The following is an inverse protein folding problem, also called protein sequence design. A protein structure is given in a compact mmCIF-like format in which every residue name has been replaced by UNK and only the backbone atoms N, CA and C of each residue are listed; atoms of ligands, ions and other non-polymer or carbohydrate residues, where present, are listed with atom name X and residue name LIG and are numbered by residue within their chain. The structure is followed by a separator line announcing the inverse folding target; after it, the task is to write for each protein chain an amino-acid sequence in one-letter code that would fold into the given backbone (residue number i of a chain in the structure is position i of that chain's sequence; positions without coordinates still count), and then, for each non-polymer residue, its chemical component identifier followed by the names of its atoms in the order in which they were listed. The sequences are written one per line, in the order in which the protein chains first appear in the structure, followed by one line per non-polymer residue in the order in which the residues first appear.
data_IF_964514506050
#
_entry.id   IF_964514506050
#
_cell.length_a   1.000
_cell.length_b   1.000
_cell.length_c   1.000
_cell.angle_alpha   90.00
_cell.angle_beta   90.00
_cell.angle_gamma   90.00
#
_symmetry.space_group_name_H-M   'P 1'
#
loop_
_entity.id
_entity.type
_entity.pdbx_description
1 polymer ?
#
# COMPACT_ATOMS: atom_id res chain seq x y z
N UNK A 1 -48.75 -3.62 -8.26
CA UNK A 1 -47.41 -3.80 -8.77
C UNK A 1 -46.99 -4.87 -8.49
N UNK A 2 -46.13 -5.41 -10.15
CA UNK A 2 -46.03 -6.57 -10.64
C UNK A 2 -44.98 -7.46 -10.56
N UNK A 3 -43.49 -6.56 -9.98
CA UNK A 3 -42.56 -6.68 -9.85
C UNK A 3 -41.91 -7.43 -8.03
N UNK A 4 -43.37 -7.27 -7.55
CA UNK A 4 -42.88 -7.42 -5.62
C UNK A 4 -43.91 -8.63 -5.57
N UNK A 5 -44.05 -9.63 -4.54
CA UNK A 5 -44.94 -10.52 -3.80
C UNK A 5 -45.09 -10.20 -1.91
N UNK A 6 -45.74 -10.34 -1.67
CA UNK A 6 -46.60 -10.20 -0.28
C UNK A 6 -46.18 -12.07 0.38
N UNK A 7 -45.30 -12.45 1.15
CA UNK A 7 -45.61 -13.66 1.72
C UNK A 7 -46.38 -13.75 2.74
N UNK A 8 -46.98 -15.17 2.81
CA UNK A 8 -48.66 -14.58 3.88
C UNK A 8 -48.16 -15.36 5.17
N UNK A 9 -46.64 -15.99 4.90
CA UNK A 9 -46.39 -16.64 6.74
C UNK A 9 -45.67 -15.89 7.13
N UNK A 10 -44.53 -15.08 6.27
CA UNK A 10 -43.54 -14.34 6.98
C UNK A 10 -43.62 -13.20 7.07
N UNK A 11 -45.17 -12.25 6.39
CA UNK A 11 -44.96 -10.80 6.08
C UNK A 11 -44.18 -10.12 5.13
N UNK A 12 -43.27 -10.52 4.58
CA UNK A 12 -41.72 -10.19 3.70
C UNK A 12 -42.22 -9.96 2.84
N UNK A 13 -41.43 -8.65 1.82
CA UNK A 13 -41.94 -8.34 0.88
C UNK A 13 -40.73 -8.89 0.10
N UNK A 14 -41.30 -9.72 -1.04
CA UNK A 14 -39.58 -10.11 -2.08
C UNK A 14 -40.01 -9.57 -3.19
N UNK A 15 -38.87 -9.98 -4.74
CA UNK A 15 -39.46 -10.05 -5.79
C UNK A 15 -39.27 -11.30 -6.24
N UNK A 16 -40.79 -11.16 -7.13
CA UNK A 16 -41.38 -12.15 -7.91
C UNK A 16 -40.31 -13.56 -8.51
N UNK A 17 -39.40 -12.63 -9.48
CA UNK A 17 -38.30 -13.06 -10.13
C UNK A 17 -37.35 -13.99 -9.50
N UNK A 18 -37.57 -13.85 -8.07
CA UNK A 18 -36.83 -14.99 -7.03
C UNK A 18 -37.11 -15.72 -5.94
N UNK A 19 -37.46 -17.23 -6.14
CA UNK A 19 -37.92 -17.95 -4.82
C UNK A 19 -37.71 -17.72 -3.71
N UNK A 20 -38.82 -17.09 -2.88
CA UNK A 20 -38.76 -16.73 -1.53
C UNK A 20 -38.66 -18.23 -0.87
N UNK A 21 -37.55 -17.96 0.43
CA UNK A 21 -37.85 -19.06 1.35
C UNK A 21 -37.99 -18.47 2.33
N UNK A 22 -39.17 -18.66 3.11
CA UNK A 22 -39.70 -18.29 4.75
C UNK A 22 -38.30 -18.36 5.44
N UNK A 23 -38.03 -18.00 6.46
CA UNK A 23 -37.01 -17.86 7.62
C UNK A 23 -35.37 -17.43 7.06
N UNK A 24 -35.22 -17.57 5.58
CA UNK A 24 -33.97 -17.53 4.82
C UNK A 24 -33.76 -15.77 4.62
N UNK A 25 -32.72 -15.23 4.57
CA UNK A 25 -32.24 -14.22 4.70
C UNK A 25 -31.32 -14.30 3.51
N UNK A 26 -30.94 -13.74 2.40
CA UNK A 26 -29.49 -13.62 1.08
C UNK A 26 -28.47 -12.94 2.27
N UNK A 27 -27.32 -13.27 2.61
CA UNK A 27 -26.14 -12.78 3.50
C UNK A 27 -25.16 -13.07 2.18
N UNK A 28 -25.13 -11.04 1.91
CA UNK A 28 -23.94 -10.41 0.80
C UNK A 28 -22.50 -10.85 1.12
N UNK A 29 -22.24 -11.64 2.69
CA UNK A 29 -21.23 -11.26 2.82
C UNK A 29 -20.57 -13.26 2.55
N UNK A 30 -21.46 -13.88 2.65
CA UNK A 30 -21.03 -15.82 2.71
C UNK A 30 -21.94 -15.82 1.16
N UNK A 31 -22.61 -14.88 0.43
CA UNK A 31 -23.44 -15.39 -0.71
C UNK A 31 -24.45 -16.31 -0.82
N UNK A 32 -25.26 -16.63 -0.26
CA UNK A 32 -25.99 -17.84 0.64
C UNK A 32 -27.57 -17.51 0.95
N UNK A 33 -28.47 -18.32 0.77
CA UNK A 33 -29.51 -18.20 1.95
C UNK A 33 -29.39 -18.65 3.14
N UNK A 34 -29.27 -17.62 4.69
CA UNK A 34 -28.83 -18.49 5.26
C UNK A 34 -30.79 -18.37 5.81
N UNK A 35 -30.64 -19.01 7.01
CA UNK A 35 -31.46 -19.28 8.54
C UNK A 35 -31.19 -17.66 9.29
N UNK A 36 -32.86 -16.87 9.49
CA UNK A 36 -32.48 -15.33 9.40
C UNK A 36 -32.08 -15.20 11.10
N UNK A 37 -32.37 -16.25 11.85
CA UNK A 37 -32.14 -16.39 13.34
C UNK A 37 -30.73 -16.94 13.91
N UNK A 38 -29.94 -17.74 12.97
CA UNK A 38 -28.62 -18.70 13.63
C UNK A 38 -28.05 -18.36 12.80
N UNK A 39 -27.74 -17.34 11.72
CA UNK A 39 -26.43 -17.12 10.59
C UNK A 39 -25.48 -15.81 11.28
N UNK A 40 -24.60 -16.77 11.75
CA UNK A 40 -23.17 -16.03 12.65
C UNK A 40 -22.38 -16.30 10.90
N UNK A 41 -22.60 -14.98 10.40
CA UNK A 41 -21.66 -14.36 9.64
C UNK A 41 -20.59 -14.13 10.13
N UNK A 42 -19.23 -14.78 10.01
CA UNK A 42 -17.66 -14.27 9.98
C UNK A 42 -17.24 -14.01 9.44
N UNK A 43 -15.90 -12.95 9.19
CA UNK A 43 -14.83 -12.65 8.40
C UNK A 43 -14.96 -13.46 7.65
N UNK A 44 -15.01 -13.63 6.31
CA UNK A 44 -14.63 -14.55 5.30
C UNK A 44 -12.70 -14.18 5.05
N UNK A 45 -12.13 -15.58 5.18
CA UNK A 45 -10.90 -15.18 4.76
C UNK A 45 -10.88 -15.06 3.40
N UNK A 46 -10.38 -13.40 2.45
CA UNK A 46 -10.19 -13.04 0.83
C UNK A 46 -8.89 -13.90 0.90
N UNK A 47 -8.95 -14.41 -0.54
CA UNK A 47 -8.55 -15.44 -0.80
C UNK A 47 -7.06 -14.47 -1.46
N UNK A 48 -5.58 -14.51 -1.23
CA UNK A 48 -4.47 -14.08 -1.58
C UNK A 48 -4.95 -13.94 -3.02
N UNK A 49 -5.15 -12.28 -3.59
CA UNK A 49 -5.33 -12.28 -5.28
C UNK A 49 -3.73 -12.85 -5.88
N UNK A 50 -3.41 -13.87 -6.49
CA UNK A 50 -2.34 -14.38 -7.38
C UNK A 50 -1.42 -13.98 -6.97
N UNK A 51 -0.11 -14.72 -7.22
CA UNK A 51 0.90 -14.83 -6.19
C UNK A 51 1.63 -13.22 -5.97
N UNK A 52 1.85 -13.13 -4.97
CA UNK A 52 2.42 -11.17 -4.49
C UNK A 52 3.56 -11.09 -5.66
N UNK A 53 2.77 -10.87 -5.96
CA UNK A 53 3.66 -9.47 -7.71
C UNK A 53 4.99 -9.40 -6.43
N UNK A 54 6.15 -10.15 -7.03
CA UNK A 54 7.61 -9.63 -6.12
C UNK A 54 7.89 -8.01 -6.67
N UNK A 55 7.30 -7.32 -7.73
CA UNK A 55 7.09 -6.02 -7.70
C UNK A 55 7.18 -4.81 -6.50
N UNK A 56 7.65 -5.44 -5.31
CA UNK A 56 8.37 -4.59 -4.24
C UNK A 56 9.62 -4.18 -4.27
N UNK A 57 9.66 -2.48 -3.96
CA UNK A 57 11.03 -2.08 -3.85
C UNK A 57 10.53 -0.99 -3.38
N UNK A 58 11.38 -1.36 -2.16
CA UNK A 58 12.12 -0.33 -0.75
C UNK A 58 13.24 0.47 -0.84
N UNK A 59 13.27 1.69 -0.17
CA UNK A 59 14.06 2.52 -0.70
C UNK A 59 13.87 2.94 1.00
N UNK A 60 14.99 3.64 1.11
CA UNK A 60 15.42 4.72 2.21
C UNK A 60 16.67 5.77 2.09
N UNK A 61 16.32 7.01 2.44
CA UNK A 61 17.06 8.39 1.44
C UNK A 61 18.01 8.98 3.29
N UNK A 62 18.65 8.78 3.74
CA UNK A 62 20.24 9.45 4.31
C UNK A 62 20.33 10.93 3.45
N UNK A 63 20.40 11.88 4.26
CA UNK A 63 20.73 13.26 3.97
C UNK A 63 21.58 13.65 5.09
N UNK A 64 22.35 14.68 4.57
CA UNK A 64 23.53 15.55 5.63
C UNK A 64 22.16 16.59 5.74
N UNK A 65 22.67 17.40 6.92
CA UNK A 65 21.99 18.96 6.82
C UNK A 65 22.91 19.89 7.79
N UNK A 66 24.09 19.80 7.43
CA UNK A 66 25.17 21.22 7.90
C UNK A 66 25.18 21.96 7.00
N UNK A 67 24.76 22.32 6.02
CA UNK A 67 24.17 23.25 5.44
C UNK A 67 23.15 24.17 5.68
N UNK A 68 22.23 23.49 6.40
CA UNK A 68 21.22 23.82 7.27
C UNK A 68 19.81 23.63 5.46
N UNK A 69 20.35 23.16 4.83
CA UNK A 69 19.63 22.45 3.68
C UNK A 69 19.12 21.03 3.63
N UNK A 70 18.40 20.24 3.92
CA UNK A 70 18.61 18.77 3.25
C UNK A 70 18.95 18.51 2.18
N UNK A 71 19.93 17.85 1.61
CA UNK A 71 20.81 16.74 1.05
C UNK A 71 21.11 16.06 0.99
N UNK A 72 20.04 14.78 0.28
CA UNK A 72 20.17 13.58 0.20
C UNK A 72 21.93 13.16 -0.07
N UNK A 73 22.74 12.20 0.57
CA UNK A 73 23.93 11.85 0.19
C UNK A 73 24.23 10.09 0.18
N UNK A 74 23.02 9.45 0.85
CA UNK A 74 22.90 8.01 0.83
C UNK A 74 21.93 7.62 0.11
N UNK A 75 21.62 6.63 -0.95
CA UNK A 75 20.30 6.22 -0.65
C UNK A 75 20.28 4.64 -1.30
N UNK A 76 19.38 3.98 -0.72
CA UNK A 76 19.37 2.68 -0.90
C UNK A 76 17.94 2.04 -1.17
N UNK A 77 18.06 1.04 -2.37
CA UNK A 77 17.03 0.57 -2.88
C UNK A 77 17.27 -1.28 -2.84
N UNK A 78 16.31 -1.45 -2.27
CA UNK A 78 16.14 -3.28 -1.90
C UNK A 78 15.08 -3.77 -3.17
N UNK A 79 14.82 -4.59 -3.46
CA UNK A 79 13.75 -5.44 -4.06
C UNK A 79 13.52 -6.41 -3.20
N UNK A 80 12.56 -7.39 -4.01
CA UNK A 80 11.56 -8.07 -3.13
C UNK A 80 12.75 -9.38 -3.43
N UNK A 81 13.47 -9.74 -4.18
CA UNK A 81 13.99 -10.70 -4.02
C UNK A 81 15.53 -10.36 -3.86
N UNK A 82 16.12 -9.51 -3.01
CA UNK A 82 17.62 -9.23 -1.94
C UNK A 82 18.22 -8.40 -2.84
N UNK A 83 17.83 -8.20 -3.84
CA UNK A 83 18.84 -7.23 -5.01
C UNK A 83 19.03 -5.88 -4.05
N UNK A 84 20.32 -5.40 -3.96
CA UNK A 84 21.01 -4.21 -3.46
C UNK A 84 21.11 -2.89 -4.60
N UNK A 85 20.98 -1.73 -4.48
CA UNK A 85 21.02 -0.84 -5.59
C UNK A 85 21.58 0.43 -4.62
N UNK A 86 22.28 0.84 -4.41
CA UNK A 86 23.02 2.21 -3.64
C UNK A 86 23.56 2.85 -4.17
N UNK A 87 23.15 4.34 -4.25
CA UNK A 87 23.80 5.54 -4.81
C UNK A 87 24.19 6.86 -3.77
N UNK A 88 25.51 6.81 -3.77
CA UNK A 88 26.05 7.30 -3.23
C UNK A 88 26.77 8.79 -4.06
N UNK A 89 26.82 9.84 -2.65
CA UNK A 89 26.98 11.34 -3.45
C UNK A 89 26.21 12.24 -3.26
N UNK A 90 25.90 13.51 -3.71
CA UNK A 90 25.52 14.86 -3.33
C UNK A 90 24.52 14.55 -4.77
N UNK A 91 24.85 13.88 -5.81
CA UNK A 91 24.32 13.28 -6.96
C UNK A 91 22.80 12.35 -6.59
N UNK A 92 23.13 11.66 -6.01
CA UNK A 92 22.29 10.77 -6.10
C UNK A 92 20.83 10.43 -5.59
N UNK A 93 20.62 11.56 -5.99
CA UNK A 93 19.07 11.72 -5.78
C UNK A 93 18.61 12.32 -7.37
N UNK A 94 19.22 12.69 -8.38
CA UNK A 94 19.33 12.91 -9.47
C UNK A 94 19.21 10.80 -10.13
N UNK A 95 20.61 10.56 -9.70
CA UNK A 95 20.51 8.99 -10.34
C UNK A 95 19.24 8.33 -9.65
N UNK A 96 18.79 8.53 -8.35
CA UNK A 96 18.18 7.94 -8.35
C UNK A 96 16.59 8.10 -8.97
N UNK A 97 16.75 9.22 -9.28
CA UNK A 97 14.64 9.33 -9.70
C UNK A 97 15.07 8.89 -10.87
N UNK A 98 15.93 9.03 -11.85
CA UNK A 98 16.15 8.26 -13.32
C UNK A 98 16.02 7.16 -13.11
N UNK A 99 16.64 6.63 -12.23
CA UNK A 99 16.52 4.83 -12.08
C UNK A 99 15.27 4.36 -11.82
N UNK A 100 14.53 5.16 -10.15
CA UNK A 100 12.82 4.50 -9.96
C UNK A 100 11.97 5.46 -11.33
N UNK A 101 12.25 6.01 -12.06
CA UNK A 101 11.25 6.17 -12.53
C UNK A 101 11.59 5.52 -14.04
N UNK A 102 12.58 4.69 -14.28
CA UNK A 102 12.99 4.09 -15.61
C UNK A 102 11.71 3.42 -15.75
N UNK A 103 11.41 2.91 -17.14
CA UNK A 103 10.67 1.95 -17.77
C UNK A 103 10.71 0.50 -16.99
N UNK A 104 11.65 0.24 -16.50
CA UNK A 104 12.09 -1.00 -15.95
C UNK A 104 11.12 -1.30 -14.52
N UNK A 105 10.78 -0.90 -14.36
CA UNK A 105 9.85 -0.45 -12.97
C UNK A 105 8.58 -0.66 -12.92
N UNK A 106 7.81 0.14 -14.24
CA UNK A 106 6.68 -0.56 -14.27
C UNK A 106 5.76 -1.60 -13.93
N UNK A 107 4.48 -1.53 -13.40
CA UNK A 107 4.15 -1.93 -12.77
C UNK A 107 4.22 -1.96 -10.93
N UNK A 108 5.17 -1.30 -10.61
CA UNK A 108 6.36 -1.76 -9.31
C UNK A 108 5.29 -1.14 -8.06
N UNK A 109 5.17 -1.94 -7.23
CA UNK A 109 5.17 -0.62 -5.85
C UNK A 109 5.93 -0.56 -4.85
N UNK A 110 6.15 0.70 -5.13
CA UNK A 110 7.54 1.21 -4.06
C UNK A 110 7.07 2.19 -2.63
N UNK A 111 8.15 1.31 -1.58
CA UNK A 111 7.51 1.63 -0.59
C UNK A 111 8.80 2.70 0.18
N UNK A 112 8.57 3.39 0.69
CA UNK A 112 9.52 4.68 1.62
C UNK A 112 9.16 4.37 3.15
N UNK A 113 10.47 4.21 3.81
CA UNK A 113 10.56 3.87 5.02
C UNK A 113 9.66 5.08 5.76
N UNK A 114 9.49 6.29 5.37
CA UNK A 114 9.17 7.83 5.94
C UNK A 114 8.59 9.02 4.85
N UNK A 115 7.89 8.26 3.63
CA UNK A 115 7.04 9.53 2.72
C UNK A 115 6.69 10.40 3.31
N UNK A 116 5.67 9.97 4.82
CA UNK A 116 4.94 10.46 5.43
C UNK A 116 5.05 12.28 5.84
N UNK A 117 6.72 12.08 5.80
CA UNK A 117 7.50 13.31 6.55
C UNK A 117 8.49 13.71 5.38
N UNK A 118 9.55 13.09 5.54
CA UNK A 118 11.19 13.79 4.76
C UNK A 118 11.09 13.22 3.54
N UNK A 119 11.16 12.00 3.29
CA UNK A 119 11.72 11.27 1.97
C UNK A 119 10.66 11.71 0.91
N UNK A 120 9.35 11.94 1.27
CA UNK A 120 8.50 12.12 0.05
C UNK A 120 8.45 13.87 -0.69
N UNK A 121 9.18 14.62 0.37
CA UNK A 121 9.56 16.04 0.07
C UNK A 121 10.25 16.01 -0.90
N UNK A 122 11.64 15.11 -0.93
CA UNK A 122 12.22 14.84 -2.34
C UNK A 122 11.90 14.10 -3.36
N UNK A 123 11.31 13.28 -3.33
CA UNK A 123 10.52 12.39 -4.74
C UNK A 123 9.56 13.37 -5.05
N UNK A 124 8.54 14.32 -4.26
CA UNK A 124 7.94 15.36 -4.76
C UNK A 124 8.43 16.61 -5.58
N UNK A 125 9.65 17.23 -4.95
CA UNK A 125 10.22 17.77 -5.89
C UNK A 125 10.86 17.02 -7.23
N UNK A 126 11.62 16.59 -6.79
CA UNK A 126 12.24 15.38 -8.50
C UNK A 126 10.87 15.48 -9.10
N UNK A 127 9.67 14.76 -9.19
CA UNK A 127 8.99 15.02 -9.95
C UNK A 127 8.39 16.03 -10.40
N UNK A 128 8.24 17.27 -9.90
CA UNK A 128 7.99 18.70 -10.44
C UNK A 128 8.87 18.92 -11.19
N UNK A 129 10.30 18.74 -11.04
CA UNK A 129 11.46 18.90 -11.58
C UNK A 129 11.16 18.84 -13.07
N UNK A 130 10.98 17.09 -13.17
CA UNK A 130 11.08 16.65 -14.56
C UNK A 130 9.86 16.48 -14.80
N UNK A 131 8.79 17.83 -14.55
CA UNK A 131 7.38 18.21 -15.05
C UNK A 131 6.38 17.31 -15.08
N UNK A 132 6.72 15.62 -14.14
CA UNK A 132 5.74 14.63 -14.34
C UNK A 132 4.88 15.29 -13.02
N UNK A 133 3.54 14.97 -13.57
CA UNK A 133 2.17 15.12 -12.83
C UNK A 133 1.42 13.75 -11.79
N UNK A 134 2.41 13.59 -10.64
CA UNK A 134 1.69 12.89 -9.79
C UNK A 134 0.30 12.97 -9.64
N UNK A 135 -0.63 11.34 -9.42
CA UNK A 135 -2.25 11.49 -7.98
C UNK A 135 -1.63 11.47 -7.20
N UNK A 136 -1.75 12.29 -6.01
CA UNK A 136 -0.94 11.88 -4.85
C UNK A 136 -2.78 11.85 -4.08
N UNK A 137 -2.29 10.94 -3.28
CA UNK A 137 -3.36 10.87 -1.98
C UNK A 137 -3.01 11.33 -0.71
N UNK A 138 -3.77 11.97 0.37
CA UNK A 138 -3.06 13.25 1.00
C UNK A 138 -4.31 12.93 2.00
N UNK A 139 -3.45 12.41 3.38
CA UNK A 139 -4.26 12.04 5.20
C UNK A 139 -4.04 13.12 5.83
N UNK A 140 -4.62 14.69 5.95
CA UNK A 140 -4.07 16.10 6.40
C UNK A 140 -3.19 16.24 5.57
N UNK A 141 -2.42 16.79 6.03
CA UNK A 141 -1.02 17.54 5.78
C UNK A 141 -0.14 16.52 4.92
N UNK A 142 -0.17 15.17 5.23
CA UNK A 142 0.58 13.95 5.32
C UNK A 142 0.48 12.96 3.59
N UNK A 143 1.73 12.67 3.25
CA UNK A 143 1.47 11.99 2.09
C UNK A 143 1.69 10.51 2.18
N UNK A 144 -0.05 10.08 1.23
CA UNK A 144 -0.37 8.62 1.94
C UNK A 144 0.00 7.74 0.76
N UNK A 145 -0.40 7.77 -0.39
CA UNK A 145 0.30 7.75 -1.82
C UNK A 145 0.34 8.51 -2.50
N UNK A 146 1.44 7.94 -3.44
CA UNK A 146 1.87 8.74 -4.56
C UNK A 146 1.67 7.92 -5.59
N UNK A 147 0.69 8.05 -6.71
CA UNK A 147 0.61 6.88 -7.91
C UNK A 147 0.90 7.86 -9.75
N UNK A 148 1.71 7.33 -9.95
CA UNK A 148 2.58 7.50 -11.17
C UNK A 148 1.57 7.08 -12.71
N UNK A 149 0.72 7.90 -13.17
CA UNK A 149 0.10 7.18 -13.99
C UNK A 149 0.87 6.55 -15.38
N UNK A 150 1.61 6.90 -15.74
CA UNK A 150 2.87 6.52 -16.69
C UNK A 150 3.26 5.51 -16.80
N UNK A 151 3.98 5.09 -15.13
CA UNK A 151 4.36 3.89 -15.18
C UNK A 151 3.56 2.89 -14.39
N UNK A 152 1.91 3.40 -14.18
CA UNK A 152 1.12 2.18 -13.11
C UNK A 152 1.81 1.76 -11.68
N UNK A 153 2.28 3.09 -11.51
CA UNK A 153 3.68 2.85 -10.59
C UNK A 153 2.75 3.26 -8.94
N UNK A 154 2.66 2.51 -7.74
CA UNK A 154 2.48 3.42 -6.40
C UNK A 154 3.95 3.55 -5.72
N UNK A 155 3.74 4.27 -5.07
CA UNK A 155 4.90 4.87 -3.74
C UNK A 155 3.91 4.65 -2.88
N UNK A 156 4.20 4.26 -1.56
CA UNK A 156 3.25 4.01 -0.55
C UNK A 156 4.03 4.28 0.79
N UNK A 157 3.60 4.81 1.77
CA UNK A 157 4.38 5.05 3.09
C UNK A 157 4.33 4.24 3.38
N UNK A 158 5.78 3.03 4.18
CA UNK A 158 5.28 2.06 5.06
C UNK A 158 5.06 2.76 6.71
N UNK A 159 4.89 3.80 7.28
CA UNK A 159 4.62 4.67 8.23
C UNK A 159 3.42 4.51 8.16
N UNK A 160 2.35 4.50 7.86
CA UNK A 160 1.46 4.55 7.48
C UNK A 160 0.30 2.96 7.85
N UNK A 161 1.00 2.11 7.38
CA UNK A 161 0.87 0.60 7.72
C UNK A 161 1.67 -0.25 9.49
N UNK A 162 2.71 0.11 9.20
CA UNK A 162 3.35 0.08 10.58
C UNK A 162 3.47 1.37 11.73
N UNK A 163 3.00 1.69 12.38
CA UNK A 163 2.65 3.02 13.39
C UNK A 163 4.13 3.04 14.18
N UNK A 164 5.61 2.88 14.18
CA UNK A 164 6.38 2.56 14.70
C UNK A 164 7.64 2.04 14.03
N UNK A 165 9.11 2.66 14.91
CA UNK A 165 10.10 2.72 14.00
C UNK A 165 10.96 1.19 13.88
N UNK A 166 11.39 1.59 12.47
CA UNK A 166 12.23 0.14 12.22
C UNK A 166 12.61 -0.68 13.76
N UNK A 167 13.51 -0.04 14.70
CA UNK A 167 14.13 -0.39 15.61
C UNK A 167 13.11 -1.53 16.71
N UNK A 168 11.89 -0.85 16.45
CA UNK A 168 11.17 -1.72 17.53
C UNK A 168 10.30 -3.08 16.93
N UNK A 169 10.55 -3.29 15.44
CA UNK A 169 9.46 -4.52 15.01
C UNK A 169 10.32 -5.71 15.67
N UNK A 170 11.61 -5.90 15.46
CA UNK A 170 11.91 -6.92 15.82
C UNK A 170 11.58 -7.37 17.32
N UNK A 171 11.37 -6.92 18.28
CA UNK A 171 10.53 -6.84 19.15
C UNK A 171 8.90 -7.73 19.30
N UNK A 172 8.84 -6.62 18.37
CA UNK A 172 6.90 -6.99 18.11
C UNK A 172 6.23 -8.17 17.89
N UNK A 173 7.40 -8.83 16.48
CA UNK A 173 7.15 -9.50 15.27
C UNK A 173 8.05 -10.75 15.58
N UNK A 174 8.59 -10.95 16.69
CA UNK A 174 9.42 -11.96 17.12
C UNK A 174 10.63 -12.46 15.82
N UNK A 175 11.05 -11.50 15.30
CA UNK A 175 11.68 -11.61 13.95
C UNK A 175 13.08 -11.56 14.16
N UNK A 176 14.13 -11.80 13.58
CA UNK A 176 15.44 -11.93 14.33
C UNK A 176 16.24 -10.85 12.66
N UNK A 177 16.23 -9.45 13.23
CA UNK A 177 16.83 -8.64 12.42
C UNK A 177 18.67 -8.85 12.69
N UNK A 178 19.37 -9.48 11.45
CA UNK A 178 20.87 -9.58 11.46
C UNK A 178 20.87 -7.90 11.08
N UNK A 179 21.07 -7.45 12.62
CA UNK A 179 21.93 -5.91 12.58
C UNK A 179 23.18 -5.90 11.81
N UNK A 180 23.79 -5.87 10.12
CA UNK A 180 24.75 -5.35 10.05
C UNK A 180 25.36 -4.38 11.00
N UNK A 181 26.27 -4.55 11.70
CA UNK A 181 27.05 -3.71 12.76
C UNK A 181 28.16 -3.89 11.78
N UNK A 182 28.27 -2.54 10.92
CA UNK A 182 29.37 -2.33 10.93
C UNK A 182 30.41 -1.79 11.96
N UNK A 183 31.84 -2.41 11.98
CA UNK A 183 32.63 -1.95 13.26
C UNK A 183 34.10 -1.88 12.83
N UNK A 184 34.73 -1.56 13.36
CA UNK A 184 34.61 -0.43 14.08
C UNK A 184 35.33 0.62 13.46
#
# INVERSE_FOLDING_TARGET
CSQFGLCRDCYKVYKKKTPHVCGQVFCKNCKKNCDSLDHKCFIQKKEKKSPLHNNYIFFDIEADQFSGEHIANFIVIQYFDGREVIFKGYDSLDMFGEFLFSPLHKNHTVIAHNMQGYDGMFLINYLVKQSIKPKVIMRGSKFLCVTIQSLNMRIIDSLSFLPMSLTKLPKKYCITMKLAMCSP
#
